data_IF_709967736846
#
_entry.id   IF_709967736846
#
_cell.length_a   1.000
_cell.length_b   1.000
_cell.length_c   1.000
_cell.angle_alpha   90.00
_cell.angle_beta   90.00
_cell.angle_gamma   90.00
#
_symmetry.space_group_name_H-M   'P 1'
#
loop_
_entity.id
_entity.type
_entity.pdbx_description
1 polymer ?
#
# COMPACT_ATOMS: atom_id res chain seq x y z
N UNK A 1 9.73 22.49 17.68
CA UNK A 1 8.36 21.98 18.70
C UNK A 1 7.24 21.99 17.65
N UNK A 2 6.33 21.03 18.26
CA UNK A 2 4.85 20.74 17.75
C UNK A 2 4.83 20.19 16.52
N UNK A 3 4.33 18.84 16.55
CA UNK A 3 3.68 18.25 16.14
C UNK A 3 3.86 16.92 15.19
N UNK A 4 5.07 16.22 15.12
CA UNK A 4 5.06 15.08 14.80
C UNK A 4 3.81 13.76 15.97
N UNK A 5 2.51 13.89 15.15
CA UNK A 5 1.35 13.31 15.58
C UNK A 5 2.08 11.68 15.53
N UNK A 6 2.63 10.92 15.83
CA UNK A 6 3.11 9.41 15.90
C UNK A 6 1.11 9.01 16.15
N UNK A 7 0.71 8.69 15.35
CA UNK A 7 -0.18 7.95 15.44
C UNK A 7 0.08 6.42 15.98
N UNK A 8 0.83 6.12 16.82
CA UNK A 8 1.34 4.78 18.21
C UNK A 8 -0.09 4.34 18.72
N UNK A 9 -0.35 3.00 17.35
CA UNK A 9 -1.54 1.78 17.66
C UNK A 9 -0.75 0.82 17.04
N UNK A 10 0.37 0.69 17.41
CA UNK A 10 0.55 -0.62 16.72
C UNK A 10 1.91 -1.21 17.71
N UNK A 11 1.30 -2.49 18.47
CA UNK A 11 1.78 -3.03 19.02
C UNK A 11 3.67 -3.06 19.73
N UNK A 12 3.99 -3.26 18.37
CA UNK A 12 5.63 -3.37 18.21
C UNK A 12 6.10 -2.53 16.65
N UNK A 13 6.68 -1.34 17.09
CA UNK A 13 7.40 -0.33 16.51
C UNK A 13 8.07 -0.94 15.59
N UNK A 14 7.35 -1.43 14.01
CA UNK A 14 7.60 -2.07 12.78
C UNK A 14 8.57 -1.06 12.41
N UNK A 15 9.39 -1.07 11.89
CA UNK A 15 10.23 -0.22 11.04
C UNK A 15 9.46 -0.46 9.44
N UNK A 16 9.06 1.33 8.77
CA UNK A 16 8.35 0.81 7.89
C UNK A 16 8.87 -0.12 6.63
N UNK A 17 10.32 0.10 6.59
CA UNK A 17 11.15 -0.51 6.00
C UNK A 17 10.77 -2.19 5.70
N UNK A 18 10.96 -2.96 7.16
CA UNK A 18 10.48 -3.94 6.97
C UNK A 18 8.69 -4.54 6.54
N UNK A 19 8.24 -3.26 6.94
CA UNK A 19 6.57 -4.04 5.87
C UNK A 19 6.70 -4.12 4.10
N UNK A 20 7.63 -3.09 3.94
CA UNK A 20 7.63 -2.94 2.31
C UNK A 20 8.26 -4.26 1.95
N UNK A 21 9.75 -4.29 2.81
CA UNK A 21 10.58 -5.96 2.54
C UNK A 21 9.71 -6.82 2.82
N UNK A 22 8.69 -7.23 4.03
CA UNK A 22 8.16 -8.61 3.70
C UNK A 22 6.83 -8.54 2.59
N UNK A 23 6.43 -7.39 1.90
CA UNK A 23 5.31 -7.72 1.23
C UNK A 23 6.42 -7.55 -0.47
N UNK A 24 7.51 -7.35 -0.56
CA UNK A 24 8.24 -7.88 -1.95
C UNK A 24 8.39 -9.07 -1.90
N UNK A 25 8.91 -9.46 -0.26
CA UNK A 25 9.53 -10.67 -0.01
C UNK A 25 8.28 -11.72 -0.04
N UNK A 26 6.82 -11.77 0.42
CA UNK A 26 5.92 -12.94 0.18
C UNK A 26 6.05 -12.89 -1.28
N UNK A 27 5.80 -11.64 -1.90
CA UNK A 27 4.65 -11.46 -3.50
C UNK A 27 6.75 -12.18 -4.18
N UNK A 28 7.84 -12.57 -4.23
CA UNK A 28 8.54 -13.24 -4.54
C UNK A 28 8.70 -14.74 -4.32
N UNK A 29 7.95 -14.82 -2.98
CA UNK A 29 8.12 -16.19 -2.64
C UNK A 29 7.14 -16.69 -3.23
N UNK A 30 5.90 -16.20 -3.41
CA UNK A 30 4.56 -16.39 -3.52
C UNK A 30 4.72 -17.18 -5.37
N UNK A 31 5.47 -16.33 -6.20
CA UNK A 31 5.23 -16.69 -7.61
C UNK A 31 6.38 -17.82 -8.00
N UNK A 32 7.47 -17.99 -7.11
CA UNK A 32 8.42 -18.83 -6.92
C UNK A 32 8.06 -20.18 -6.26
N UNK A 33 7.25 -19.93 -5.93
CA UNK A 33 6.41 -21.34 -4.90
C UNK A 33 4.87 -21.86 -5.54
N UNK A 34 5.56 -23.53 -5.76
CA UNK A 34 4.02 -24.08 -6.10
C UNK A 34 3.09 -24.86 -5.60
N UNK A 35 3.68 -24.82 -3.88
CA UNK A 35 3.48 -25.99 -3.21
C UNK A 35 2.47 -25.06 -2.05
N UNK A 36 1.38 -25.88 -1.63
CA UNK A 36 0.32 -25.22 -1.00
C UNK A 36 1.00 -24.84 0.69
N UNK A 37 1.47 -25.55 1.24
CA UNK A 37 2.25 -25.54 2.61
C UNK A 37 2.89 -23.92 2.34
N UNK A 38 3.45 -23.76 1.49
CA UNK A 38 4.53 -22.46 1.45
C UNK A 38 3.50 -21.32 1.53
N UNK A 39 2.47 -21.55 0.41
CA UNK A 39 1.66 -20.50 0.50
C UNK A 39 0.98 -20.26 1.72
N UNK A 40 1.01 -21.26 2.66
CA UNK A 40 -0.48 -20.97 4.05
C UNK A 40 0.41 -20.23 4.58
N UNK A 41 1.76 -20.51 4.63
CA UNK A 41 2.61 -20.20 5.86
C UNK A 41 2.96 -18.58 5.04
N UNK A 42 3.15 -18.36 3.81
CA UNK A 42 3.06 -16.66 3.85
C UNK A 42 2.16 -16.17 4.43
N UNK A 43 0.74 -16.21 3.93
CA UNK A 43 -0.63 -15.85 3.79
C UNK A 43 -0.48 -15.81 6.05
N UNK A 44 -0.39 -16.60 6.39
CA UNK A 44 -0.20 -16.44 8.04
C UNK A 44 0.58 -15.65 8.59
N UNK A 45 1.95 -15.28 7.97
CA UNK A 45 2.89 -14.37 8.74
C UNK A 45 2.40 -12.87 8.02
N UNK A 46 1.64 -13.00 6.84
CA UNK A 46 0.99 -11.56 6.14
C UNK A 46 -0.04 -11.30 7.69
N UNK A 47 -0.81 -11.70 7.58
CA UNK A 47 -2.04 -12.04 9.21
C UNK A 47 -1.57 -11.87 10.51
N UNK A 48 -0.32 -12.33 10.80
CA UNK A 48 0.25 -11.69 11.45
C UNK A 48 1.02 -10.33 11.53
N UNK A 49 1.00 -9.74 10.19
CA UNK A 49 1.59 -8.44 10.15
C UNK A 49 0.38 -7.75 10.32
N UNK A 50 -0.61 -8.13 9.61
CA UNK A 50 -1.79 -7.39 9.64
C UNK A 50 -2.57 -7.07 11.33
N UNK A 51 -2.16 -7.99 12.06
CA UNK A 51 -2.42 -8.15 13.52
C UNK A 51 -2.28 -7.16 13.92
N UNK A 52 -0.97 -6.86 14.00
CA UNK A 52 0.16 -5.69 14.32
C UNK A 52 -0.63 -4.27 13.93
N UNK A 53 -1.39 -3.95 13.21
CA UNK A 53 -1.99 -3.07 12.80
C UNK A 53 -3.85 -2.61 13.48
N UNK A 54 -3.50 -3.28 14.68
CA UNK A 54 -4.87 -3.45 15.30
C UNK A 54 -6.19 -2.69 14.66
N UNK A 55 -6.30 -3.34 13.53
CA UNK A 55 -7.38 -2.87 12.64
C UNK A 55 -7.99 -4.48 12.53
N UNK A 56 -8.92 -4.55 13.26
CA UNK A 56 -9.26 -6.24 13.75
C UNK A 56 -10.60 -6.05 12.70
N UNK A 57 -11.66 -5.24 12.24
CA UNK A 57 -12.41 -5.47 10.92
C UNK A 57 -11.83 -5.53 9.92
N UNK A 58 -11.04 -5.10 9.25
CA UNK A 58 -9.91 -6.03 8.18
C UNK A 58 -9.56 -6.95 7.95
N UNK A 59 -8.95 -7.46 9.29
CA UNK A 59 -8.08 -8.62 9.28
C UNK A 59 -9.05 -9.52 9.28
N UNK A 60 -10.50 -9.64 9.96
CA UNK A 60 -11.61 -10.63 10.13
C UNK A 60 -12.23 -10.84 8.01
N UNK A 61 -12.46 -9.43 7.76
CA UNK A 61 -12.55 -9.69 6.34
C UNK A 61 -11.77 -10.80 5.53
N UNK A 62 -9.96 -10.32 6.20
CA UNK A 62 -8.80 -11.17 5.45
C UNK A 62 -8.83 -12.29 5.86
N UNK A 63 -8.69 -12.49 6.44
CA UNK A 63 -9.48 -14.12 7.38
C UNK A 63 -10.39 -15.04 6.85
N UNK A 64 -11.77 -14.32 6.82
CA UNK A 64 -12.37 -15.55 6.17
C UNK A 64 -12.53 -15.31 4.43
N UNK A 65 -11.74 -14.49 3.63
CA UNK A 65 -11.70 -14.85 2.96
C UNK A 65 -10.25 -15.60 2.10
N UNK A 66 -9.30 -15.77 2.90
CA UNK A 66 -8.24 -16.55 2.74
C UNK A 66 -8.47 -18.19 3.77
N UNK A 67 -9.73 -18.08 4.74
CA UNK A 67 -10.09 -19.28 4.23
C UNK A 67 -11.23 -20.18 3.61
N UNK A 68 -12.18 -19.31 2.75
CA UNK A 68 -13.11 -19.76 1.88
C UNK A 68 -11.63 -20.32 0.77
N UNK A 69 -10.72 -19.57 0.44
CA UNK A 69 -9.71 -20.03 -0.99
C UNK A 69 -9.58 -21.12 -0.42
N UNK A 70 -8.94 -21.53 1.10
CA UNK A 70 -8.01 -22.86 1.54
C UNK A 70 -9.12 -23.66 1.66
N UNK A 71 -10.62 -23.80 1.72
CA UNK A 71 -12.00 -24.40 1.37
C UNK A 71 -11.54 -24.72 0.59
N UNK A 72 -12.08 -24.32 -0.88
CA UNK A 72 -11.88 -24.27 -1.99
C UNK A 72 -10.97 -25.15 -2.61
N UNK A 73 -9.52 -24.52 -2.62
CA UNK A 73 -8.59 -25.91 -2.96
C UNK A 73 -8.12 -26.64 -2.09
N UNK A 74 -8.99 -27.27 -0.93
CA UNK A 74 -9.18 -28.84 -0.66
C UNK A 74 -10.26 -29.39 -0.99
N UNK A 75 -11.45 -28.85 -1.36
CA UNK A 75 -13.12 -29.03 -2.02
C UNK A 75 -12.15 -29.61 -3.65
N UNK A 76 -11.10 -28.77 -3.98
CA UNK A 76 -11.14 -29.24 -5.85
C UNK A 76 -9.78 -30.33 -5.61
N UNK A 77 -9.15 -30.27 -4.84
CA UNK A 77 -8.96 -32.07 -4.38
C UNK A 77 -9.35 -32.87 -4.58
N UNK A 78 -10.31 -32.46 -3.14
CA UNK A 78 -10.87 -34.50 -3.14
C UNK A 78 -12.18 -34.35 -3.83
N UNK A 79 -12.73 -33.75 -5.04
CA UNK A 79 -13.88 -33.72 -5.46
C UNK A 79 -13.44 -34.01 -6.77
N UNK A 80 -11.89 -34.02 -7.26
CA UNK A 80 -11.47 -34.02 -8.66
C UNK A 80 -12.06 -33.13 -9.78
N UNK A 81 -12.07 -32.02 -9.13
CA UNK A 81 -12.88 -30.86 -10.17
C UNK A 81 -12.31 -30.17 -11.43
N UNK A 82 -12.78 -30.20 -12.11
CA UNK A 82 -12.22 -29.69 -13.52
C UNK A 82 -10.64 -28.27 -13.08
N UNK A 83 -9.78 -28.65 -14.02
CA UNK A 83 -8.33 -28.19 -13.90
C UNK A 83 -8.75 -26.07 -13.67
N UNK A 84 -9.83 -26.07 -14.42
CA UNK A 84 -10.32 -24.51 -14.83
C UNK A 84 -10.72 -23.85 -13.06
N UNK A 85 -11.23 -24.52 -12.32
CA UNK A 85 -11.22 -24.04 -10.84
C UNK A 85 -10.35 -24.42 -10.33
N UNK A 86 -9.41 -24.83 -10.15
CA UNK A 86 -8.00 -24.99 -9.54
C UNK A 86 -7.25 -24.21 -10.26
N UNK A 87 -7.17 -23.50 -11.14
CA UNK A 87 -6.20 -22.43 -11.48
C UNK A 87 -6.84 -21.27 -10.66
N UNK A 88 -8.07 -21.09 -11.17
CA UNK A 88 -9.09 -19.83 -10.67
C UNK A 88 -8.41 -19.48 -9.09
N UNK A 89 -8.65 -21.21 -8.48
CA UNK A 89 -8.31 -21.10 -6.59
C UNK A 89 -6.87 -20.58 -6.61
N UNK A 90 -5.88 -21.11 -7.44
CA UNK A 90 -4.58 -20.45 -7.20
C UNK A 90 -4.44 -19.37 -7.28
N UNK A 91 -4.87 -18.51 -8.52
CA UNK A 91 -4.82 -17.38 -8.86
C UNK A 91 -5.51 -16.50 -7.45
N UNK A 92 -6.49 -17.03 -6.64
CA UNK A 92 -7.39 -16.22 -6.23
C UNK A 92 -6.11 -16.06 -5.03
N UNK A 93 -5.54 -17.23 -4.37
CA UNK A 93 -4.64 -17.19 -3.33
C UNK A 93 -3.53 -16.52 -3.36
N UNK A 94 -2.97 -16.30 -4.80
CA UNK A 94 -1.70 -15.80 -4.99
C UNK A 94 -1.92 -13.91 -4.88
N UNK A 95 -3.18 -13.54 -5.28
CA UNK A 95 -3.47 -11.88 -5.13
C UNK A 95 -4.06 -12.01 -4.18
N UNK A 96 -4.39 -12.56 -2.77
CA UNK A 96 -4.45 -12.18 -1.85
C UNK A 96 -3.38 -11.41 -0.69
N UNK A 97 -2.06 -12.32 -0.61
CA UNK A 97 -1.04 -11.33 0.07
C UNK A 97 -1.18 -10.08 -0.85
N UNK A 98 -0.98 -9.91 -1.91
CA UNK A 98 -0.48 -8.68 -2.79
C UNK A 98 -1.37 -7.96 -1.84
N UNK A 99 -2.64 -8.28 -2.61
CA UNK A 99 -3.72 -6.83 -1.86
C UNK A 99 -3.83 -6.46 -0.26
N UNK A 100 -3.37 -7.61 0.74
CA UNK A 100 -3.29 -7.26 2.19
C UNK A 100 -2.30 -6.39 2.20
N UNK A 101 -0.64 -6.64 1.04
CA UNK A 101 0.19 -6.03 1.65
C UNK A 101 0.11 -4.92 0.91
N UNK A 102 -0.45 -4.55 -0.19
CA UNK A 102 -1.10 -3.28 -0.60
C UNK A 102 -2.04 -2.13 0.56
N UNK A 103 -2.70 -3.06 0.99
CA UNK A 103 -3.46 -2.47 2.21
C UNK A 103 -2.94 -1.73 3.35
N UNK A 104 -1.94 -2.81 3.88
CA UNK A 104 -0.94 -2.08 5.17
C UNK A 104 -0.48 -1.22 4.60
N UNK A 105 0.70 -1.17 3.10
CA UNK A 105 1.22 -0.13 2.81
C UNK A 105 0.16 1.01 2.55
N UNK A 106 -0.08 0.88 1.53
CA UNK A 106 -1.51 2.60 1.79
C UNK A 106 -2.14 3.24 3.04
N UNK A 107 -2.34 2.61 3.80
CA UNK A 107 -2.95 2.85 4.70
C UNK A 107 -1.74 3.18 6.00
N UNK A 108 -0.77 2.63 6.27
CA UNK A 108 -0.46 2.80 7.54
C UNK A 108 1.60 3.29 7.05
N UNK A 109 1.44 3.56 5.80
CA UNK A 109 2.44 4.00 5.63
C UNK A 109 2.44 5.70 5.41
N UNK A 110 3.11 6.58 6.28
CA UNK A 110 2.88 8.14 6.71
C UNK A 110 4.00 8.40 5.10
N UNK A 111 3.60 9.09 4.22
CA UNK A 111 4.23 9.43 2.93
C UNK A 111 5.71 10.08 3.38
N UNK A 112 5.93 10.87 3.98
CA UNK A 112 7.66 10.85 5.05
C UNK A 112 8.01 9.52 5.66
N UNK A 113 7.48 8.79 6.44
CA UNK A 113 8.08 7.76 6.77
C UNK A 113 8.43 6.76 5.90
N UNK A 114 7.73 6.39 4.55
CA UNK A 114 8.19 5.76 3.81
C UNK A 114 9.18 6.42 2.63
N UNK A 115 9.42 7.46 2.81
CA UNK A 115 10.56 8.62 2.47
C UNK A 115 11.97 8.29 3.19
N UNK A 116 11.39 7.78 4.16
CA UNK A 116 12.93 7.50 5.23
C UNK A 116 13.42 6.45 4.90
N UNK A 117 12.67 5.79 4.22
CA UNK A 117 13.09 3.88 4.31
C UNK A 117 13.67 4.58 2.73
N UNK A 118 13.20 5.28 2.13
CA UNK A 118 13.86 5.02 0.71
C UNK A 118 15.47 5.74 0.91
N UNK A 119 15.90 6.52 1.83
CA UNK A 119 17.06 6.69 2.54
C UNK A 119 17.80 5.73 2.25
N UNK A 120 17.58 4.09 2.88
CA UNK A 120 18.31 2.90 3.48
C UNK A 120 18.78 2.20 2.34
N UNK A 121 17.71 2.16 1.23
CA UNK A 121 17.83 1.61 -0.01
C UNK A 121 18.77 2.66 -0.72
N UNK A 122 20.11 1.83 -1.19
CA UNK A 122 20.85 2.51 -1.37
C UNK A 122 21.27 3.40 -2.56
N UNK A 123 19.95 4.21 -2.77
CA UNK A 123 19.69 5.32 -4.10
C UNK A 123 20.66 5.79 -3.89
N UNK A 124 21.25 6.22 -5.28
CA UNK A 124 22.47 7.04 -5.17
C UNK A 124 21.60 8.60 -5.12
N UNK A 125 23.30 9.09 -4.10
CA UNK A 125 23.17 10.74 -3.74
C UNK A 125 22.33 11.67 -4.54
N UNK A 126 22.40 11.54 -5.71
CA UNK A 126 22.32 12.17 -6.94
C UNK A 126 20.86 12.59 -6.72
N UNK A 127 20.14 11.20 -6.70
CA UNK A 127 18.50 11.14 -7.16
C UNK A 127 18.02 11.44 -5.45
N UNK A 128 19.14 11.54 -4.21
CA UNK A 128 18.56 11.73 -2.92
C UNK A 128 18.24 13.50 -2.43
N UNK A 129 19.08 14.21 -2.64
CA UNK A 129 19.04 15.51 -3.03
C UNK A 129 17.67 16.41 -3.73
N UNK A 130 17.21 16.30 -4.70
CA UNK A 130 16.35 16.35 -5.52
C UNK A 130 14.97 16.13 -4.89
N UNK A 131 14.62 14.96 -4.53
CA UNK A 131 13.81 14.52 -3.48
C UNK A 131 13.84 15.04 -2.11
N UNK A 132 14.31 14.93 -1.04
CA UNK A 132 14.09 15.69 -0.22
C UNK A 132 13.86 17.22 -0.14
N UNK A 133 14.21 17.57 -1.38
CA UNK A 133 13.77 18.74 -1.90
C UNK A 133 12.18 19.78 -1.66
N UNK A 134 12.08 18.32 -2.70
CA UNK A 134 10.18 18.21 -3.23
C UNK A 134 9.26 17.59 -2.18
N UNK A 135 10.16 16.79 -0.93
CA UNK A 135 9.00 16.67 -0.15
C UNK A 135 9.11 17.58 1.22
N UNK A 136 9.76 18.68 1.04
CA UNK A 136 9.62 19.68 2.05
C UNK A 136 8.77 20.80 1.18
N UNK A 137 8.42 20.39 -0.08
CA UNK A 137 7.72 21.77 -1.19
C UNK A 137 6.24 20.95 -1.22
N UNK A 138 6.12 19.91 -0.94
CA UNK A 138 4.75 19.44 -1.45
C UNK A 138 3.46 19.83 -0.21
N UNK A 139 4.06 19.93 0.83
CA UNK A 139 2.69 20.66 2.14
C UNK A 139 2.65 21.73 1.68
N UNK A 140 3.64 22.81 1.12
CA UNK A 140 3.35 23.95 0.96
C UNK A 140 2.80 24.19 -0.62
N UNK A 141 3.27 23.39 -1.52
CA UNK A 141 2.25 23.49 -2.23
C UNK A 141 0.78 23.53 -2.47
N UNK A 142 0.62 22.70 -1.21
CA UNK A 142 -1.00 21.75 -1.16
C UNK A 142 -1.84 22.87 -0.43
N UNK A 143 -1.08 23.49 0.67
CA UNK A 143 -1.78 24.76 1.36
C UNK A 143 -2.28 25.97 0.09
N UNK A 144 -0.73 26.29 -0.53
CA UNK A 144 -1.13 27.42 -1.77
C UNK A 144 -2.86 26.94 -3.03
N UNK A 145 -2.23 25.54 -2.87
CA UNK A 145 -3.67 25.41 -4.13
C UNK A 145 -4.96 25.67 -3.22
N UNK A 146 -4.64 25.06 -1.45
CA UNK A 146 -6.33 25.39 -0.72
C UNK A 146 -6.65 26.27 -1.09
N UNK A 147 -5.86 27.46 -0.57
CA UNK A 147 -5.94 29.16 -0.51
C UNK A 147 -6.21 29.63 -2.51
N UNK A 148 -5.96 29.11 -2.87
CA UNK A 148 -6.08 29.29 -4.31
C UNK A 148 -7.73 28.96 -4.25
N UNK A 149 -7.88 27.46 -4.13
CA UNK A 149 -9.08 27.19 -4.10
C UNK A 149 -10.09 28.27 -3.44
N UNK A 150 -9.86 28.50 -2.52
CA UNK A 150 -10.77 29.09 -1.64
C UNK A 150 -10.98 30.71 -2.00
N UNK A 151 -9.76 31.13 -2.08
CA UNK A 151 -9.97 32.48 -3.03
C UNK A 151 -10.92 32.34 -4.49
N UNK A 152 -10.92 31.07 -5.17
CA UNK A 152 -12.05 31.34 -6.28
C UNK A 152 -13.28 30.85 -5.91
N UNK A 153 -13.61 30.30 -4.26
CA UNK A 153 -14.84 30.16 -3.95
C UNK A 153 -15.00 31.66 -3.72
N UNK A 154 -14.44 32.58 -3.11
CA UNK A 154 -14.79 34.00 -2.87
C UNK A 154 -15.54 35.06 -4.00
N UNK A 155 -14.75 34.09 -5.15
CA UNK A 155 -15.03 34.71 -6.28
C UNK A 155 -16.50 34.46 -7.15
N UNK A 156 -16.92 33.11 -6.84
CA UNK A 156 -17.99 32.44 -7.23
C UNK A 156 -17.80 31.65 -8.53
N UNK A 157 -16.08 31.21 -8.89
CA UNK A 157 -15.89 30.79 -10.17
C UNK A 157 -15.57 28.95 -10.23
N UNK A 158 -16.31 28.84 -9.38
CA UNK A 158 -15.59 27.34 -9.01
C UNK A 158 -15.78 26.17 -9.75
N UNK A 159 -16.29 26.61 -10.47
CA UNK A 159 -16.79 25.08 -11.67
C UNK A 159 -15.62 25.08 -12.76
N UNK A 160 -15.81 26.29 -13.32
CA UNK A 160 -15.32 26.38 -14.75
C UNK A 160 -13.22 26.23 -14.52
N UNK A 161 -13.01 26.89 -13.29
CA UNK A 161 -11.19 26.58 -13.42
C UNK A 161 -10.51 25.34 -12.17
N UNK A 162 -11.75 24.42 -11.41
CA UNK A 162 -11.29 23.42 -11.03
C UNK A 162 -11.38 22.14 -12.05
N UNK A 163 -11.59 22.10 -13.61
CA UNK A 163 -11.09 21.54 -14.43
C UNK A 163 -9.77 21.83 -14.76
N UNK A 164 -9.42 23.07 -14.99
CA UNK A 164 -7.89 23.50 -15.77
C UNK A 164 -6.92 23.16 -14.82
N UNK A 165 -6.77 23.65 -13.20
CA UNK A 165 -6.31 23.36 -12.29
C UNK A 165 -6.05 21.65 -12.35
N UNK A 166 -6.45 20.83 -12.70
CA UNK A 166 -6.69 18.94 -12.53
C UNK A 166 -5.52 19.21 -13.97
N UNK A 167 -5.55 20.06 -14.62
CA UNK A 167 -4.37 19.95 -16.51
C UNK A 167 -3.51 20.22 -16.34
N UNK A 168 -3.05 21.18 -14.55
CA UNK A 168 -1.81 21.87 -14.45
C UNK A 168 -1.26 20.98 -13.72
N UNK A 169 -2.05 20.39 -12.74
CA UNK A 169 -1.32 19.44 -11.74
C UNK A 169 -1.01 18.30 -12.46
N UNK A 170 -1.45 17.43 -13.85
CA UNK A 170 -0.57 16.75 -14.68
C UNK A 170 0.72 17.09 -15.36
N UNK A 171 0.85 18.35 -15.73
CA UNK A 171 1.84 18.97 -16.20
C UNK A 171 3.16 19.60 -15.70
N UNK A 172 2.64 19.49 -14.32
CA UNK A 172 3.89 20.00 -13.14
C UNK A 172 4.53 18.76 -12.88
N UNK A 173 3.43 17.53 -13.14
CA UNK A 173 4.52 16.32 -12.91
C UNK A 173 4.99 15.69 -14.01
N UNK A 174 5.03 16.27 -15.18
CA UNK A 174 5.45 15.96 -16.46
C UNK A 174 7.16 16.90 -16.38
N UNK A 175 6.89 18.23 -16.01
CA UNK A 175 7.63 19.27 -16.28
C UNK A 175 9.39 18.79 -15.05
N UNK A 176 8.83 17.17 -14.09
CA UNK A 176 9.46 17.42 -13.19
C UNK A 176 10.07 16.07 -13.08
N UNK A 177 10.07 15.52 -14.48
CA UNK A 177 10.40 14.66 -14.85
C UNK A 177 11.82 14.60 -16.09
#
# INVERSE_FOLDING_TARGET
>A
MSGLQLCKDSFVPMNPLSKVAAFFLASMIMLSSGETIVENLVITIMLLLLLNTKKYSVFCRFLLVSLVFTILDYAVITFRLPGILFIVAKFGKIFLPTLMGFYILSKETNSLEFMACFHHFKVPASFQIPFVVMMRFIPSVQETVGNVMTALKIKGLTKKYFLDIRSLRWNIWLCLY
#
